data_IF_311494587098
#
_entry.id   IF_311494587098
#
_cell.length_a   1.000
_cell.length_b   1.000
_cell.length_c   1.000
_cell.angle_alpha   90.00
_cell.angle_beta   90.00
_cell.angle_gamma   90.00
#
_symmetry.space_group_name_H-M   'P 1'
#
loop_
_entity.id
_entity.type
_entity.pdbx_description
1 polymer ?
#
# COMPACT_ATOMS: atom_id res chain seq x y z
N UNK A 1 14.88 18.70 -3.98
CA UNK A 1 13.50 19.66 -2.76
C UNK A 1 13.86 21.09 -2.70
N UNK A 2 15.27 21.13 -2.34
CA UNK A 2 15.40 22.49 -1.86
C UNK A 2 15.73 23.68 -2.33
N UNK A 3 15.64 22.91 -3.89
CA UNK A 3 16.26 23.93 -5.27
C UNK A 3 15.33 24.34 -5.90
N UNK A 4 14.29 23.80 -5.28
CA UNK A 4 12.71 23.77 -6.26
C UNK A 4 12.33 24.92 -6.75
N UNK A 5 11.80 25.79 -7.76
CA UNK A 5 10.62 26.98 -8.05
C UNK A 5 10.00 27.12 -7.84
N UNK A 6 9.53 25.93 -8.40
CA UNK A 6 7.64 25.73 -8.49
C UNK A 6 7.26 24.03 -7.78
N UNK A 7 5.84 23.95 -7.73
CA UNK A 7 5.31 22.84 -7.19
C UNK A 7 6.08 21.66 -8.08
N UNK A 8 6.40 20.79 -7.23
CA UNK A 8 7.09 19.53 -7.92
C UNK A 8 6.61 18.12 -7.23
N UNK A 9 6.39 17.33 -8.26
CA UNK A 9 6.16 15.85 -8.56
C UNK A 9 7.19 14.96 -8.25
N UNK A 10 7.84 14.16 -7.23
CA UNK A 10 8.93 13.60 -7.09
C UNK A 10 8.50 12.16 -7.21
N UNK A 11 9.23 11.28 -7.94
CA UNK A 11 8.42 9.67 -7.60
C UNK A 11 9.84 8.94 -7.56
N UNK A 12 9.73 8.19 -6.24
CA UNK A 12 11.04 7.21 -6.46
C UNK A 12 10.14 5.97 -6.17
N UNK A 13 11.74 5.11 -6.57
CA UNK A 13 11.44 3.49 -6.34
C UNK A 13 12.34 2.87 -5.54
N UNK A 14 12.97 2.55 -4.14
CA UNK A 14 13.84 2.12 -3.30
C UNK A 14 14.13 1.03 -3.88
N UNK A 15 15.22 -0.24 -3.81
CA UNK A 15 15.65 -1.02 -4.95
C UNK A 15 16.69 -2.03 -3.35
N UNK A 16 17.10 -1.43 -2.50
CA UNK A 16 18.08 -1.96 -1.29
C UNK A 16 17.27 -3.71 -0.83
N UNK A 17 16.04 -3.53 -0.79
CA UNK A 17 15.59 -4.89 -0.06
C UNK A 17 15.25 -5.34 -1.23
N UNK A 18 15.67 -5.96 -2.35
CA UNK A 18 15.64 -7.12 -3.32
C UNK A 18 17.09 -7.86 -3.06
N UNK A 19 16.63 -9.04 -3.89
CA UNK A 19 18.00 -10.06 -3.66
C UNK A 19 19.27 -9.44 -4.51
N UNK A 20 20.36 -9.27 -4.12
CA UNK A 20 20.97 -10.49 -3.23
C UNK A 20 21.49 -9.81 -1.81
N UNK A 21 19.82 -8.63 -1.34
CA UNK A 21 20.14 -8.12 -0.35
C UNK A 21 20.92 -7.26 0.10
N UNK A 22 22.14 -6.80 -0.35
CA UNK A 22 23.55 -6.29 -0.11
C UNK A 22 22.75 -5.26 0.59
N UNK A 23 23.97 -4.64 1.68
CA UNK A 23 23.64 -3.67 2.27
C UNK A 23 24.94 -2.66 2.55
N UNK A 24 25.11 -1.27 2.88
CA UNK A 24 26.49 -0.95 3.02
C UNK A 24 27.26 -1.75 3.85
N UNK A 25 28.72 -1.61 4.22
CA UNK A 25 29.53 -2.36 5.22
C UNK A 25 29.81 -1.73 6.14
N UNK A 26 29.35 -0.10 6.30
CA UNK A 26 28.86 0.36 7.39
C UNK A 26 27.74 0.07 7.70
N UNK A 27 26.80 -0.16 7.70
CA UNK A 27 25.53 -0.54 7.95
C UNK A 27 25.65 -1.78 8.91
N UNK A 28 25.20 -1.16 10.31
CA UNK A 28 25.04 -2.65 11.62
C UNK A 28 23.78 -2.69 11.91
N UNK A 29 23.02 -3.92 11.47
CA UNK A 29 22.02 -4.60 11.80
C UNK A 29 21.60 -4.80 13.26
N UNK A 30 20.32 -4.37 13.44
CA UNK A 30 20.24 -4.91 15.11
C UNK A 30 19.94 -6.04 15.41
N UNK A 31 20.70 -7.14 16.24
CA UNK A 31 20.60 -8.17 16.43
C UNK A 31 18.72 -8.78 16.76
N UNK A 32 18.25 -9.17 16.09
CA UNK A 32 16.85 -10.12 15.94
C UNK A 32 16.91 -11.35 16.39
N UNK A 33 15.79 -11.78 17.05
CA UNK A 33 15.39 -13.38 17.41
C UNK A 33 14.65 -13.85 16.39
N UNK A 34 15.34 -13.83 15.35
CA UNK A 34 15.04 -14.53 14.18
C UNK A 34 13.98 -16.20 14.44
N UNK A 35 14.85 -16.70 15.27
CA UNK A 35 14.43 -18.23 15.10
C UNK A 35 12.68 -17.79 15.66
N UNK A 36 12.27 -17.22 16.45
CA UNK A 36 10.91 -17.21 16.30
C UNK A 36 10.05 -16.80 15.27
N UNK A 37 10.53 -16.03 14.52
CA UNK A 37 10.20 -15.79 12.78
C UNK A 37 10.30 -16.46 11.62
N UNK A 38 11.33 -17.54 11.91
CA UNK A 38 11.58 -18.47 10.77
C UNK A 38 10.51 -19.20 10.05
N UNK A 39 9.48 -19.53 10.95
CA UNK A 39 8.64 -20.38 10.19
C UNK A 39 7.21 -19.78 9.81
N UNK A 40 7.70 -18.41 9.47
CA UNK A 40 7.07 -17.07 8.93
C UNK A 40 7.79 -17.14 7.20
N UNK A 41 8.73 -17.81 7.08
CA UNK A 41 9.61 -17.26 5.83
C UNK A 41 9.25 -18.90 4.94
N UNK A 42 9.21 -18.44 4.03
CA UNK A 42 9.46 -19.59 2.75
C UNK A 42 10.29 -20.53 2.71
N UNK A 43 11.58 -20.02 2.84
CA UNK A 43 13.31 -20.53 2.54
C UNK A 43 13.64 -20.71 4.06
N UNK A 44 14.35 -22.22 4.41
CA UNK A 44 14.85 -22.71 5.86
C UNK A 44 15.99 -22.31 5.86
N UNK A 45 16.96 -21.52 4.83
CA UNK A 45 18.35 -20.88 5.24
C UNK A 45 18.21 -19.70 5.72
N UNK A 46 18.99 -20.17 7.28
CA UNK A 46 18.95 -18.66 8.36
C UNK A 46 19.70 -17.52 7.86
N UNK A 47 20.94 -17.73 6.88
CA UNK A 47 21.44 -17.24 6.12
C UNK A 47 20.68 -16.25 5.32
N UNK A 48 20.03 -16.95 4.37
CA UNK A 48 18.92 -15.56 3.58
C UNK A 48 17.71 -15.08 4.39
N UNK A 49 16.92 -15.44 5.43
CA UNK A 49 16.42 -14.67 6.13
C UNK A 49 17.01 -13.83 6.90
N UNK A 50 18.43 -13.77 7.44
CA UNK A 50 19.05 -12.66 7.84
C UNK A 50 19.79 -11.86 6.92
N UNK A 51 19.60 -12.40 6.01
CA UNK A 51 19.86 -11.25 4.87
C UNK A 51 18.89 -10.35 4.12
N UNK A 52 17.38 -10.79 4.19
CA UNK A 52 16.32 -10.52 3.89
C UNK A 52 16.02 -9.30 5.05
N UNK A 53 16.13 -9.72 6.36
CA UNK A 53 15.55 -8.93 7.42
C UNK A 53 16.63 -7.60 7.89
N UNK A 54 18.03 -8.08 7.10
CA UNK A 54 19.07 -6.66 7.10
C UNK A 54 19.05 -5.52 6.60
N UNK A 55 18.63 -6.13 4.77
CA UNK A 55 18.07 -5.39 3.99
C UNK A 55 16.85 -4.62 3.89
N UNK A 56 15.79 -5.06 4.42
CA UNK A 56 14.52 -4.72 5.20
C UNK A 56 14.50 -3.74 6.38
N UNK A 57 15.70 -4.11 7.20
CA UNK A 57 16.11 -3.11 8.27
C UNK A 57 16.86 -1.56 7.73
N UNK A 58 17.76 -2.07 7.14
CA UNK A 58 18.40 -1.05 6.20
C UNK A 58 17.83 -0.11 4.97
N UNK A 59 16.67 -0.32 4.85
CA UNK A 59 15.38 0.29 3.53
C UNK A 59 14.57 0.89 4.72
N UNK A 60 14.28 0.47 5.47
CA UNK A 60 13.54 1.29 6.91
C UNK A 60 13.84 2.19 7.37
N UNK A 61 15.64 2.04 7.99
CA UNK A 61 15.91 3.09 8.12
C UNK A 61 16.63 4.06 7.14
N UNK A 62 16.60 3.88 6.21
CA UNK A 62 17.09 4.84 5.23
C UNK A 62 15.56 5.70 5.07
N UNK A 63 14.83 5.02 4.84
CA UNK A 63 12.95 5.76 4.59
C UNK A 63 12.61 6.79 5.89
N UNK A 64 13.12 6.20 6.71
CA UNK A 64 13.16 7.29 8.54
C UNK A 64 14.39 8.29 8.32
N UNK A 65 15.39 7.77 7.64
CA UNK A 65 16.64 9.15 8.00
C UNK A 65 16.10 10.17 6.95
N UNK A 66 15.64 9.87 5.82
CA UNK A 66 14.72 10.55 4.85
C UNK A 66 13.27 11.04 5.25
N UNK A 67 12.72 10.72 5.67
CA UNK A 67 11.30 11.42 6.15
C UNK A 67 11.88 12.71 7.57
N UNK A 68 12.76 12.06 8.15
CA UNK A 68 13.42 12.90 9.49
C UNK A 68 14.44 13.80 8.95
N UNK A 69 14.90 14.06 7.76
CA UNK A 69 15.92 14.75 7.20
C UNK A 69 14.86 16.25 6.82
N UNK A 70 12.96 15.46 6.23
CA UNK A 70 12.36 16.41 5.62
C UNK A 70 11.78 17.28 6.46
N UNK A 71 11.27 16.26 7.45
CA UNK A 71 10.83 17.04 8.95
C UNK A 71 11.38 17.90 9.69
N UNK A 72 12.69 17.73 9.99
CA UNK A 72 13.27 18.71 11.01
C UNK A 72 14.22 19.88 10.01
N UNK A 73 13.87 20.06 8.71
CA UNK A 73 13.99 20.77 8.02
C UNK A 73 13.28 22.21 8.11
N UNK A 74 13.61 23.65 8.29
CA UNK A 74 13.16 24.91 8.62
C UNK A 74 11.95 24.92 7.18
N UNK A 75 12.80 25.17 5.82
CA UNK A 75 12.58 25.21 4.32
C UNK A 75 11.17 23.64 3.94
N UNK A 76 11.67 22.52 4.55
CA UNK A 76 10.59 21.74 3.80
C UNK A 76 9.74 20.83 4.74
N UNK A 77 9.68 21.08 5.78
CA UNK A 77 8.43 20.91 6.58
C UNK A 77 6.78 21.20 6.81
N UNK A 78 7.14 21.93 6.14
CA UNK A 78 6.01 22.86 5.82
C UNK A 78 5.29 22.38 4.37
N UNK A 79 6.06 22.75 3.48
CA UNK A 79 5.98 22.21 1.95
C UNK A 79 6.04 21.31 1.49
N UNK A 80 6.26 20.20 2.15
CA UNK A 80 6.50 18.93 1.32
C UNK A 80 5.30 17.76 2.16
N UNK A 81 4.36 16.90 0.95
CA UNK A 81 3.93 15.96 1.63
C UNK A 81 4.47 14.96 1.21
N UNK A 82 4.84 13.70 2.02
CA UNK A 82 5.37 12.04 1.47
C UNK A 82 4.10 11.52 1.60
N UNK A 83 4.05 10.49 0.61
CA UNK A 83 3.19 9.23 0.29
C UNK A 83 4.36 8.05 -0.09
N UNK A 84 4.39 7.16 1.33
CA UNK A 84 5.06 5.86 1.06
C UNK A 84 3.90 5.11 1.43
N UNK A 85 4.64 3.70 0.38
CA UNK A 85 4.10 2.52 0.56
C UNK A 85 5.11 1.75 0.08
N UNK A 86 4.62 0.15 0.56
CA UNK A 86 4.86 -1.14 -0.27
C UNK A 86 4.81 -1.22 -1.64
N UNK A 87 5.15 -2.05 -2.04
CA UNK A 87 4.69 -2.34 -3.95
C UNK A 87 3.92 -3.53 -3.83
N UNK A 88 4.74 -4.52 -3.08
CA UNK A 88 3.95 -5.72 -3.02
C UNK A 88 4.26 -6.34 -1.51
N UNK A 89 3.90 -7.49 -1.48
CA UNK A 89 4.19 -8.03 -0.03
C UNK A 89 5.63 -8.77 0.09
N UNK A 90 6.31 -9.35 0.48
CA UNK A 90 7.57 -9.91 0.81
C UNK A 90 7.40 -11.47 0.62
N UNK A 91 7.49 -11.80 -0.93
CA UNK A 91 7.68 -13.09 -1.32
C UNK A 91 8.27 -14.54 -1.05
N UNK A 92 9.63 -14.35 -0.13
CA UNK A 92 9.94 -14.81 1.16
C UNK A 92 9.57 -15.20 2.08
N UNK A 93 7.78 -14.36 2.23
CA UNK A 93 7.50 -14.71 3.51
C UNK A 93 6.27 -16.27 3.23
N UNK A 94 5.98 -16.36 3.82
CA UNK A 94 4.96 -17.73 4.16
C UNK A 94 3.38 -16.80 4.00
N UNK A 95 2.22 -17.29 3.05
CA UNK A 95 1.34 -16.62 3.72
C UNK A 95 0.47 -17.41 4.76
N UNK A 96 -0.17 -16.86 5.77
CA UNK A 96 -0.28 -17.40 7.11
C UNK A 96 -2.39 -17.74 6.71
N UNK A 97 -2.51 -17.83 8.35
CA UNK A 97 -3.90 -17.38 8.52
C UNK A 97 -4.66 -16.26 8.09
N UNK A 98 -4.19 -15.10 8.00
CA UNK A 98 -4.76 -13.84 7.82
C UNK A 98 -4.21 -13.01 6.25
N UNK A 99 -5.10 -13.96 5.11
CA UNK A 99 -5.24 -13.52 3.95
C UNK A 99 -5.24 -12.20 3.41
N UNK A 100 -5.71 -11.19 4.13
CA UNK A 100 -5.69 -9.76 4.46
C UNK A 100 -4.25 -8.85 4.86
N UNK A 101 -3.95 -9.85 5.61
CA UNK A 101 -2.87 -8.91 6.21
C UNK A 101 -1.29 -9.76 5.23
N UNK A 102 -1.42 -10.71 4.86
CA UNK A 102 -0.59 -11.22 3.97
C UNK A 102 -0.19 -10.69 2.70
N UNK A 103 -1.07 -10.20 2.06
CA UNK A 103 -1.62 -8.91 1.13
C UNK A 103 -1.63 -7.90 1.69
N UNK A 104 -1.13 -7.06 2.52
CA UNK A 104 -1.55 -5.71 2.77
C UNK A 104 0.34 -5.25 2.65
N UNK A 105 0.60 -3.90 2.61
CA UNK A 105 1.53 -3.41 2.63
C UNK A 105 1.11 -2.20 3.52
N UNK A 106 2.39 -1.60 4.05
CA UNK A 106 2.35 -0.38 4.84
C UNK A 106 1.45 0.85 3.64
N UNK A 107 1.13 1.89 4.41
CA UNK A 107 0.71 3.06 3.46
C UNK A 107 0.97 4.33 4.47
N UNK A 108 1.85 4.90 4.34
CA UNK A 108 2.56 6.25 5.48
C UNK A 108 2.60 7.19 4.49
N UNK A 109 1.52 8.61 4.99
CA UNK A 109 1.53 9.87 5.13
C UNK A 109 2.59 10.65 6.10
N UNK A 110 3.06 11.59 5.30
CA UNK A 110 3.37 12.98 5.66
C UNK A 110 2.82 14.03 5.06
N UNK A 111 2.10 14.79 6.49
CA UNK A 111 1.69 15.39 6.24
C UNK A 111 2.01 17.03 6.86
N UNK A 112 2.24 18.04 6.67
CA UNK A 112 2.08 19.19 6.90
C UNK A 112 1.58 19.52 7.98
N UNK A 113 1.86 20.22 9.64
CA UNK A 113 0.68 20.36 10.61
C UNK A 113 -0.54 20.80 10.15
N UNK A 114 -0.28 22.43 8.83
CA UNK A 114 -1.56 23.36 8.41
C UNK A 114 -2.62 22.21 8.40
N UNK A 115 -2.03 21.04 6.94
CA UNK A 115 -3.15 20.59 6.30
C UNK A 115 -3.52 19.74 7.30
N UNK A 116 -2.79 18.51 7.70
CA UNK A 116 -3.03 17.55 8.75
C UNK A 116 -4.02 17.65 10.23
N UNK A 117 -4.21 18.74 10.65
CA UNK A 117 -5.11 19.36 11.67
C UNK A 117 -6.64 19.06 11.10
N UNK A 118 -6.91 19.27 9.70
CA UNK A 118 -8.40 19.71 9.03
C UNK A 118 -8.67 18.41 8.97
N UNK A 119 -7.69 17.19 9.01
CA UNK A 119 -7.72 15.81 8.23
C UNK A 119 -8.73 15.04 9.17
N UNK A 120 -9.87 14.46 9.07
CA UNK A 120 -9.90 12.99 9.67
C UNK A 120 -9.57 11.60 9.38
N UNK A 121 -8.19 11.48 10.57
CA UNK A 121 -7.71 10.13 10.31
C UNK A 121 -8.45 9.04 11.07
N UNK A 122 -8.76 7.79 10.24
CA UNK A 122 -9.83 6.23 10.80
C UNK A 122 -8.48 5.57 10.21
N UNK A 123 -7.62 4.79 11.07
CA UNK A 123 -6.64 3.69 10.62
C UNK A 123 -7.64 2.76 10.51
N UNK A 124 -9.00 2.62 10.28
CA UNK A 124 -9.70 1.07 10.25
C UNK A 124 -9.96 1.31 8.62
N UNK A 125 -10.17 2.72 7.83
CA UNK A 125 -10.29 3.26 6.76
C UNK A 125 -9.75 2.01 5.62
N UNK A 126 -10.70 1.42 4.89
CA UNK A 126 -10.29 0.42 4.18
C UNK A 126 -9.70 1.47 2.93
N UNK A 127 -8.41 1.05 2.26
CA UNK A 127 -8.15 1.23 0.95
C UNK A 127 -6.50 0.89 0.83
N UNK A 128 -6.41 0.82 -1.20
CA UNK A 128 -5.19 0.35 -1.37
C UNK A 128 -4.41 1.17 -2.63
N UNK A 129 -3.41 0.86 -3.07
CA UNK A 129 -2.65 1.43 -4.52
C UNK A 129 -3.45 2.60 -5.02
N UNK A 130 -4.96 2.46 -5.15
CA UNK A 130 -5.80 2.98 -5.96
C UNK A 130 -6.20 4.15 -5.51
N UNK A 131 -5.92 4.47 -4.14
CA UNK A 131 -6.39 5.49 -3.64
C UNK A 131 -5.13 6.42 -3.13
N UNK A 132 -4.11 6.08 -2.85
CA UNK A 132 -2.82 6.75 -3.05
C UNK A 132 -2.59 7.91 -3.66
N UNK A 133 -3.28 8.22 -5.36
CA UNK A 133 -3.07 9.50 -6.18
C UNK A 133 -4.52 10.29 -5.92
N UNK A 134 -5.19 9.82 -5.64
CA UNK A 134 -6.57 10.77 -5.11
C UNK A 134 -6.40 10.91 -3.81
N UNK A 135 -6.05 10.74 -3.00
CA UNK A 135 -5.66 11.06 -1.49
C UNK A 135 -4.30 12.35 -1.62
N UNK A 136 -3.35 11.89 -2.61
CA UNK A 136 -2.42 13.23 -2.84
C UNK A 136 -2.74 13.98 -3.56
N UNK A 137 -3.77 14.07 -4.66
CA UNK A 137 -4.25 14.75 -5.29
C UNK A 137 -5.23 15.94 -4.17
N UNK A 138 -6.24 15.23 -3.47
CA UNK A 138 -6.81 15.97 -2.40
C UNK A 138 -5.74 17.46 -1.62
N UNK A 139 -4.81 16.47 -1.03
CA UNK A 139 -3.77 17.10 -0.33
C UNK A 139 -3.14 18.14 -0.80
N UNK A 140 -2.90 18.03 -2.28
CA UNK A 140 -1.54 19.29 -2.83
C UNK A 140 -2.48 20.33 -3.54
N UNK A 141 -3.13 19.33 -4.33
CA UNK A 141 -3.94 20.60 -5.88
C UNK A 141 -5.03 21.33 -4.57
N UNK A 142 -5.42 22.45 -5.49
CA UNK A 142 -6.66 23.51 -5.20
C UNK A 142 -7.77 23.01 -6.05
N UNK A 143 -8.16 22.60 -7.57
CA UNK A 143 -8.54 22.14 -7.96
C UNK A 143 -8.29 21.06 -9.16
N UNK A 144 -9.13 20.05 -9.16
CA UNK A 144 -8.48 18.95 -9.74
C UNK A 144 -9.63 17.81 -10.43
N UNK A 145 -9.62 17.60 -11.96
CA UNK A 145 -10.46 16.46 -12.56
C UNK A 145 -9.17 15.43 -12.91
N UNK A 146 -9.69 14.41 -12.26
CA UNK A 146 -9.07 13.02 -12.96
C UNK A 146 -9.91 11.96 -13.30
N UNK A 147 -9.70 11.16 -14.29
CA UNK A 147 -10.26 9.57 -14.31
C UNK A 147 -9.31 8.69 -12.96
N UNK A 148 -10.78 8.23 -12.02
CA UNK A 148 -10.25 7.57 -11.28
C UNK A 148 -11.24 5.65 -11.48
N UNK A 149 -10.77 4.84 -11.28
CA UNK A 149 -11.43 3.75 -11.07
C UNK A 149 -11.37 3.39 -9.66
N UNK A 150 -12.72 3.68 -9.42
CA UNK A 150 -12.88 3.61 -7.73
C UNK A 150 -11.95 3.83 -6.56
N UNK A 151 -10.46 4.76 -7.27
CA UNK A 151 -10.09 5.55 -6.43
C UNK A 151 -10.26 6.60 -5.58
N UNK A 152 -10.54 6.58 -4.72
CA UNK A 152 -10.77 8.13 -3.45
C UNK A 152 -10.25 8.21 -2.45
N UNK A 153 -9.76 9.86 -2.20
CA UNK A 153 -9.60 10.39 -1.14
C UNK A 153 -9.62 9.77 -0.02
N UNK A 154 -8.87 9.32 1.03
CA UNK A 154 -9.20 8.34 2.12
C UNK A 154 -9.40 8.99 3.19
N UNK A 155 -8.97 10.47 3.03
CA UNK A 155 -9.36 11.49 4.25
C UNK A 155 -11.05 11.99 3.99
N UNK A 156 -11.75 11.24 2.82
CA UNK A 156 -13.25 11.92 2.48
C UNK A 156 -14.13 10.82 3.11
N UNK A 157 -14.37 11.33 4.65
CA UNK A 157 -15.45 10.61 5.13
C UNK A 157 -17.40 11.09 4.88
N UNK A 158 -17.20 11.40 3.11
CA UNK A 158 -18.76 11.52 2.28
C UNK A 158 -18.40 10.88 1.17
N UNK A 159 -17.43 9.68 1.25
CA UNK A 159 -17.23 8.92 -0.26
C UNK A 159 -18.57 7.96 -0.49
N UNK A 160 -18.77 7.86 -1.23
CA UNK A 160 -20.46 7.12 -1.67
C UNK A 160 -19.21 5.32 -1.34
N UNK A 161 -19.71 4.56 -0.51
CA UNK A 161 -19.63 2.94 -0.11
C UNK A 161 -19.54 2.10 -1.11
N UNK A 162 -19.74 2.70 -2.87
CA UNK A 162 -19.13 1.87 -3.62
C UNK A 162 -17.99 2.17 -4.40
N UNK A 163 -17.09 3.16 -3.52
CA UNK A 163 -15.62 3.36 -3.47
C UNK A 163 -14.75 3.02 -2.06
N UNK A 164 -15.39 2.64 -1.41
CA UNK A 164 -15.19 1.92 -0.03
C UNK A 164 -14.46 0.20 -0.05
N UNK A 165 -13.48 0.19 -1.13
CA UNK A 165 -13.21 -1.30 -1.09
C UNK A 165 -11.73 -0.91 -1.51
N UNK A 166 -11.00 -1.92 -0.93
CA UNK A 166 -8.87 -2.43 -1.45
C UNK A 166 -9.27 -3.75 -2.11
N UNK A 167 -8.33 -3.71 -3.25
CA UNK A 167 -8.10 -4.15 -3.95
C UNK A 167 -6.54 -4.29 -4.39
N UNK A 168 -6.08 -5.74 -4.42
CA UNK A 168 -4.79 -5.90 -5.39
C UNK A 168 -5.46 -7.30 -6.36
N UNK A 169 -4.07 -7.57 -6.75
CA UNK A 169 -4.11 -9.07 -7.46
C UNK A 169 -4.60 -10.47 -6.92
N UNK A 170 -4.73 -10.25 -5.66
CA UNK A 170 -4.77 -11.74 -4.91
C UNK A 170 -6.00 -11.44 -4.25
N UNK A 171 -6.65 -10.44 -3.74
CA UNK A 171 -7.72 -10.37 -2.62
C UNK A 171 -8.47 -8.55 -2.54
N UNK A 172 -9.71 -8.74 -2.71
CA UNK A 172 -10.70 -7.46 -2.87
C UNK A 172 -11.18 -7.67 -1.17
N UNK A 173 -11.19 -6.29 -1.09
CA UNK A 173 -12.08 -5.86 0.69
C UNK A 173 -13.16 -4.99 0.47
N UNK A 174 -14.07 -5.38 1.18
CA UNK A 174 -15.19 -4.14 1.44
C UNK A 174 -15.67 -4.49 2.56
N UNK A 175 -16.94 -3.09 3.08
CA UNK A 175 -17.76 -3.64 4.00
C UNK A 175 -18.50 -4.78 4.34
N UNK A 176 -18.50 -5.50 3.34
CA UNK A 176 -19.32 -7.07 3.12
C UNK A 176 -18.60 -8.01 3.39
N UNK A 177 -17.04 -8.24 3.59
CA UNK A 177 -15.72 -8.86 3.44
C UNK A 177 -15.04 -8.88 2.84
N UNK A 178 -14.00 -9.92 2.99
CA UNK A 178 -12.79 -10.18 2.26
C UNK A 178 -13.00 -11.24 1.14
N UNK A 179 -12.61 -11.38 0.06
CA UNK A 179 -12.74 -12.09 -1.00
C UNK A 179 -11.64 -12.23 -1.68
N UNK A 180 -10.79 -13.62 -1.18
CA UNK A 180 -9.30 -14.08 -2.19
C UNK A 180 -10.19 -14.63 -3.69
N UNK A 181 -9.18 -13.90 -4.52
CA UNK A 181 -9.54 -13.70 -6.13
C UNK A 181 -8.90 -15.45 -6.65
N UNK A 182 -10.08 -15.70 -7.15
CA UNK A 182 -10.47 -16.92 -7.31
C UNK A 182 -10.83 -18.26 -6.55
N UNK A 183 -10.95 -17.87 -5.69
CA UNK A 183 -12.12 -18.79 -4.98
C UNK A 183 -13.40 -18.48 -5.10
N UNK A 184 -14.01 -19.41 -4.13
CA UNK A 184 -15.39 -19.10 -4.10
C UNK A 184 -16.27 -19.11 -2.60
N UNK A 185 -15.14 -19.09 -1.53
CA UNK A 185 -15.01 -18.56 -0.24
C UNK A 185 -14.28 -17.33 -0.12
N UNK A 186 -15.57 -16.31 1.02
CA UNK A 186 -14.99 -15.29 1.23
C UNK A 186 -15.27 -15.24 3.23
N UNK A 187 -15.07 -14.38 3.72
CA UNK A 187 -14.52 -14.48 5.35
C UNK A 187 -15.32 -12.39 5.84
N UNK A 188 -16.07 -12.68 6.60
CA UNK A 188 -16.05 -11.58 7.60
C UNK A 188 -14.90 -11.28 7.89
N UNK A 189 -14.57 -9.96 8.38
CA UNK A 189 -13.93 -9.62 9.32
C UNK A 189 -13.97 -8.69 10.07
N UNK A 190 -13.16 -8.28 11.32
CA UNK A 190 -13.47 -6.98 11.99
C UNK A 190 -11.96 -6.47 11.74
N UNK A 191 -11.88 -5.23 12.17
CA UNK A 191 -10.40 -4.43 11.97
C UNK A 191 -10.23 -3.51 13.07
N UNK A 192 -9.30 -3.88 13.84
CA UNK A 192 -8.59 -2.62 14.70
C UNK A 192 -7.37 -2.59 14.26
N UNK A 193 -7.53 -0.78 14.72
CA UNK A 193 -5.70 -0.03 14.66
C UNK A 193 -5.24 0.16 13.25
N UNK A 194 -6.34 -0.22 12.17
CA UNK A 194 -5.87 -1.14 10.73
C UNK A 194 -5.64 -2.42 10.76
N UNK A 195 -5.02 -3.18 11.61
CA UNK A 195 -5.09 -4.13 11.46
C UNK A 195 -6.31 -5.57 10.68
N UNK A 196 -7.01 -5.36 9.82
CA UNK A 196 -8.27 -6.74 9.35
C UNK A 196 -7.78 -7.68 9.75
N UNK A 197 -8.64 -8.64 10.62
CA UNK A 197 -8.43 -10.05 11.04
C UNK A 197 -10.14 -10.64 10.17
N UNK A 198 -9.69 -11.85 9.43
CA UNK A 198 -10.54 -12.86 8.93
C UNK A 198 -11.23 -13.28 9.72
N UNK A 199 -12.57 -12.89 10.01
CA UNK A 199 -13.59 -14.12 11.36
C UNK A 199 -14.01 -15.59 10.39
N UNK A 200 -15.37 -15.37 10.06
CA UNK A 200 -15.90 -16.68 9.74
C UNK A 200 -16.19 -16.55 8.57
N UNK A 201 -16.46 -18.04 7.42
CA UNK A 201 -16.06 -18.13 6.09
C UNK A 201 -17.38 -18.06 5.56
N UNK A 202 -17.90 -17.45 4.60
CA UNK A 202 -19.24 -17.37 3.50
C UNK A 202 -19.27 -18.12 2.67
N UNK A 203 -19.87 -18.35 1.74
CA UNK A 203 -20.18 -18.71 0.13
C UNK A 203 -20.31 -17.56 -0.44
N UNK A 204 -19.13 -17.32 -1.36
CA UNK A 204 -18.77 -15.88 -1.97
C UNK A 204 -20.42 -15.68 -3.18
N UNK A 205 -21.33 -14.49 -2.86
CA UNK A 205 -22.65 -14.29 -4.04
C UNK A 205 -21.78 -14.41 -4.89
N UNK A 206 -22.63 -15.23 -6.16
CA UNK A 206 -22.20 -15.35 -7.56
C UNK A 206 -22.30 -13.81 -8.14
N UNK A 207 -23.43 -13.06 -7.95
CA UNK A 207 -23.37 -11.09 -8.34
C UNK A 207 -22.22 -10.63 -7.94
N UNK A 208 -21.45 -11.00 -6.69
CA UNK A 208 -19.96 -9.79 -5.71
C UNK A 208 -18.77 -10.95 -7.14
N UNK A 209 -18.80 -12.38 -7.79
CA UNK A 209 -17.92 -12.56 -8.33
C UNK A 209 -17.92 -12.15 -9.86
N UNK A 210 -18.70 -12.05 -10.07
CA UNK A 210 -19.59 -11.07 -11.20
C UNK A 210 -18.60 -9.62 -11.48
N UNK A 211 -19.01 -9.11 -10.22
CA UNK A 211 -18.93 -7.76 -10.07
C UNK A 211 -17.03 -7.30 -9.85
N UNK A 212 -17.00 -8.06 -9.09
CA UNK A 212 -15.37 -8.31 -8.91
C UNK A 212 -14.83 -8.34 -10.14
N UNK A 213 -14.99 -9.01 -11.42
CA UNK A 213 -14.85 -10.49 -12.33
C UNK A 213 -14.45 -8.78 -13.31
N UNK A 214 -15.52 -8.23 -13.31
CA UNK A 214 -16.10 -7.21 -14.26
C UNK A 214 -15.00 -5.92 -14.00
N UNK A 215 -15.01 -5.51 -12.71
CA UNK A 215 -13.91 -4.45 -12.21
C UNK A 215 -12.85 -4.93 -12.96
N UNK A 216 -11.84 -6.08 -12.70
CA UNK A 216 -10.56 -6.64 -12.94
C UNK A 216 -10.37 -6.06 -14.63
N UNK A 217 -11.61 -6.60 -15.48
CA UNK A 217 -11.67 -6.41 -17.23
C UNK A 217 -11.59 -4.81 -16.98
N UNK A 218 -12.22 -4.09 -16.53
CA UNK A 218 -12.37 -2.56 -17.00
C UNK A 218 -11.11 -2.31 -16.20
N UNK A 219 -10.37 -2.25 -15.35
CA UNK A 219 -9.10 -1.80 -14.90
C UNK A 219 -8.11 -1.81 -15.77
N UNK A 220 -8.38 -3.32 -16.34
CA UNK A 220 -7.22 -4.17 -17.42
C UNK A 220 -7.30 -3.10 -18.49
N UNK A 221 -8.89 -2.99 -18.92
CA UNK A 221 -9.20 -2.38 -19.78
C UNK A 221 -8.30 -0.75 -19.87
N UNK A 222 -8.67 -0.36 -19.00
CA UNK A 222 -7.99 0.95 -18.70
C UNK A 222 -6.91 1.60 -19.14
N UNK A 223 -6.09 0.61 -18.53
CA UNK A 223 -4.47 0.54 -18.04
C UNK A 223 -4.10 0.46 -19.95
N UNK A 224 -4.72 -0.62 -20.46
CA UNK A 224 -4.05 -0.73 -21.88
C UNK A 224 -4.59 0.68 -22.81
N UNK A 225 -6.16 0.81 -22.55
CA UNK A 225 -6.16 1.99 -23.24
C UNK A 225 -5.28 3.61 -22.95
N UNK A 226 -4.72 3.59 -21.78
CA UNK A 226 -4.06 4.95 -21.96
C UNK A 226 -2.59 4.43 -21.99
N UNK A 227 -2.23 3.22 -22.26
CA UNK A 227 -0.70 2.92 -23.17
C UNK A 227 -0.79 3.03 -24.38
N UNK A 228 -1.74 2.33 -25.40
CA UNK A 228 -1.85 2.06 -26.45
C UNK A 228 -2.87 2.72 -27.07
N UNK A 229 -3.59 3.64 -26.48
CA UNK A 229 -4.89 4.73 -27.13
C UNK A 229 -6.50 3.45 -27.64
N UNK A 230 -7.19 4.05 -28.16
CA UNK A 230 -7.62 2.84 -29.06
C UNK A 230 -7.53 1.60 -29.65
N UNK A 231 -6.28 1.83 -30.41
CA UNK A 231 -5.33 0.47 -30.52
C UNK A 231 -5.70 -0.67 -30.03
N UNK A 232 -5.58 -0.99 -29.03
CA UNK A 232 -5.68 -1.90 -28.36
C UNK A 232 -6.41 -3.28 -29.08
N UNK A 233 -5.51 -4.42 -29.62
CA UNK A 233 -5.90 -5.67 -30.65
C UNK A 233 -6.88 -6.17 -29.68
N UNK A 234 -8.19 -6.56 -30.19
CA UNK A 234 -9.64 -6.97 -29.30
C UNK A 234 -8.49 -9.02 -28.93
#
# INVERSE_FOLDING_TARGET
MLKAKKPTFIMMLTISNHPPFATPKSFKTPEYALDSVMPLFTSKDPQRVRLATEAFTYASDAFGNFVSAIRHNPMLKDNVIIGASGDHLCRDMKQGANIALDHSVPFYLYIPTAIAKDLNFNPDTLGSHKDIFPTLYALSLQEYNFLSLGGRNLFDTNAKDTYTFAYNEAVWIDKDGIYPLGLDTGFTYITKNGIITPQESFIIPESKKQFIQNYIKLSWWQINYRIYGENTQK
#
